data_IF_860510227345
#
_entry.id   IF_860510227345
#
_cell.length_a   1.000
_cell.length_b   1.000
_cell.length_c   1.000
_cell.angle_alpha   90.00
_cell.angle_beta   90.00
_cell.angle_gamma   90.00
#
_symmetry.space_group_name_H-M   'P 1'
#
loop_
_entity.id
_entity.type
_entity.pdbx_description
1 polymer ?
#
# COMPACT_ATOMS: atom_id res chain seq x y z
N UNK A 1 11.93 45.17 -37.37
CA UNK A 1 10.16 45.02 -36.94
C UNK A 1 10.94 43.41 -36.19
N UNK A 2 11.35 43.73 -35.06
CA UNK A 2 10.98 42.31 -34.21
C UNK A 2 10.13 42.39 -32.96
N UNK A 3 9.48 41.07 -33.16
CA UNK A 3 7.91 40.71 -32.58
C UNK A 3 8.08 41.50 -30.85
N UNK A 4 6.75 41.51 -30.81
CA UNK A 4 6.82 42.02 -29.41
C UNK A 4 6.35 40.22 -28.45
N UNK A 5 6.62 39.36 -29.03
CA UNK A 5 6.93 37.79 -28.54
C UNK A 5 8.20 37.58 -28.30
N UNK A 6 9.13 38.46 -28.32
CA UNK A 6 10.16 38.36 -27.82
C UNK A 6 10.81 39.02 -26.95
N UNK A 7 10.28 39.80 -26.71
CA UNK A 7 10.57 40.92 -25.28
C UNK A 7 9.54 39.99 -24.49
N UNK A 8 8.52 39.39 -24.30
CA UNK A 8 8.10 38.45 -23.22
C UNK A 8 8.15 37.57 -22.81
N UNK A 9 9.30 36.61 -23.47
CA UNK A 9 10.57 35.55 -23.39
C UNK A 9 11.75 35.49 -22.76
N UNK A 10 12.22 36.79 -22.50
CA UNK A 10 12.94 37.47 -21.78
C UNK A 10 13.09 38.07 -20.46
N UNK A 11 12.10 38.09 -19.51
CA UNK A 11 11.69 38.82 -18.18
C UNK A 11 11.79 38.04 -17.58
N UNK A 12 11.77 36.37 -17.53
CA UNK A 12 11.77 35.73 -16.52
C UNK A 12 12.69 34.49 -16.20
N UNK A 13 14.16 35.58 -16.80
CA UNK A 13 15.72 34.74 -16.15
C UNK A 13 15.92 35.91 -15.81
N UNK A 14 15.96 35.89 -14.46
CA UNK A 14 16.82 36.89 -13.61
C UNK A 14 16.59 37.20 -12.40
N UNK A 15 16.38 36.12 -11.58
CA UNK A 15 16.48 36.56 -10.23
C UNK A 15 16.47 34.93 -9.26
N UNK A 16 17.05 33.85 -9.76
CA UNK A 16 16.95 32.67 -9.34
C UNK A 16 18.24 32.58 -8.64
N UNK A 17 18.40 33.08 -7.47
CA UNK A 17 19.82 32.83 -6.48
C UNK A 17 19.17 33.02 -4.86
N UNK A 18 18.84 31.63 -4.28
CA UNK A 18 18.48 32.03 -2.57
C UNK A 18 17.15 31.79 -2.52
N UNK A 19 15.95 30.55 -3.69
CA UNK A 19 14.84 29.95 -3.18
C UNK A 19 14.83 28.62 -3.31
N UNK A 20 15.94 27.65 -2.83
CA UNK A 20 16.12 26.37 -3.24
C UNK A 20 15.30 25.23 -2.21
N UNK A 21 14.95 25.50 -1.60
CA UNK A 21 15.02 24.68 -0.38
C UNK A 21 13.55 24.52 0.03
N UNK A 22 12.30 24.91 -0.32
CA UNK A 22 11.01 25.36 -0.39
C UNK A 22 10.20 24.98 -1.38
N UNK A 23 10.96 24.74 -2.74
CA UNK A 23 9.28 24.54 -4.28
C UNK A 23 10.00 22.80 -4.29
N UNK A 24 10.57 22.20 -4.24
CA UNK A 24 10.78 20.67 -4.18
C UNK A 24 9.17 20.49 -3.60
N UNK A 25 9.24 20.53 -2.78
CA UNK A 25 7.96 19.86 -2.11
C UNK A 25 6.52 19.76 -2.53
N UNK A 26 6.48 21.03 -3.08
CA UNK A 26 4.98 21.40 -3.66
C UNK A 26 4.67 20.74 -5.02
N UNK A 27 5.89 20.89 -5.69
CA UNK A 27 5.86 20.10 -7.14
C UNK A 27 5.43 18.65 -7.34
N UNK A 28 6.48 18.14 -6.18
CA UNK A 28 6.74 16.54 -5.99
C UNK A 28 5.26 16.28 -5.67
N UNK A 29 4.40 16.90 -4.91
CA UNK A 29 3.04 16.28 -4.06
C UNK A 29 1.83 16.33 -5.39
N UNK A 30 2.18 17.27 -6.37
CA UNK A 30 1.28 17.67 -7.23
C UNK A 30 1.31 16.98 -8.72
N UNK A 31 2.42 16.69 -8.67
CA UNK A 31 3.01 15.51 -9.94
C UNK A 31 2.63 13.34 -9.19
N UNK A 32 2.75 13.87 -7.77
CA UNK A 32 2.34 12.22 -7.12
C UNK A 32 0.51 12.17 -7.41
N UNK A 33 -0.17 13.34 -7.54
CA UNK A 33 -1.56 13.12 -6.94
C UNK A 33 -1.79 12.72 -8.66
N UNK A 34 -1.28 13.40 -9.75
CA UNK A 34 -1.98 13.46 -10.75
C UNK A 34 -1.04 12.33 -11.37
N UNK A 35 -0.13 11.66 -11.50
CA UNK A 35 0.54 10.34 -11.63
C UNK A 35 -0.63 9.43 -11.09
N UNK A 36 -1.08 9.02 -9.84
CA UNK A 36 -1.82 8.24 -8.96
C UNK A 36 -2.99 8.18 -10.22
N UNK A 37 -3.77 9.17 -10.39
CA UNK A 37 -4.82 9.60 -10.73
C UNK A 37 -4.95 8.85 -12.13
N UNK A 38 -4.30 8.98 -12.71
CA UNK A 38 -3.58 7.93 -14.01
C UNK A 38 -3.38 6.78 -14.47
N UNK A 39 -1.86 6.89 -13.83
CA UNK A 39 -1.66 5.28 -13.37
C UNK A 39 -1.86 4.72 -12.67
N UNK A 40 -3.26 4.57 -11.97
CA UNK A 40 -3.29 3.89 -10.91
C UNK A 40 -2.32 3.56 -9.24
N UNK A 41 -3.12 2.98 -8.50
CA UNK A 41 -2.67 3.29 -7.09
C UNK A 41 -1.62 1.22 -6.94
N UNK A 42 -0.71 1.25 -7.07
CA UNK A 42 0.29 0.27 -6.77
C UNK A 42 0.32 -0.05 -5.34
N UNK A 43 -0.01 -1.38 -5.30
CA UNK A 43 -0.13 -2.58 -4.07
C UNK A 43 0.46 -3.81 -4.05
N UNK A 44 0.89 -4.24 -3.33
CA UNK A 44 1.06 -5.98 -3.24
C UNK A 44 0.19 -6.63 -2.36
N UNK A 45 0.05 -7.71 -2.50
CA UNK A 45 -0.45 -8.77 -1.48
C UNK A 45 0.21 -10.11 -1.25
N UNK A 46 0.93 -9.76 -0.14
CA UNK A 46 1.99 -11.18 0.23
C UNK A 46 1.49 -11.97 1.41
N UNK A 47 2.06 -12.92 1.69
CA UNK A 47 1.86 -14.17 2.99
C UNK A 47 1.69 -15.54 2.66
N UNK A 48 2.22 -16.33 3.34
CA UNK A 48 2.40 -18.20 3.37
C UNK A 48 1.21 -18.11 2.37
N UNK A 49 0.92 -19.52 2.01
CA UNK A 49 0.30 -20.27 1.14
C UNK A 49 -1.01 -20.43 2.06
N UNK A 50 -1.97 -20.53 1.49
CA UNK A 50 -3.16 -20.57 1.86
C UNK A 50 -3.98 -19.85 2.77
N UNK A 51 -3.47 -18.85 2.77
CA UNK A 51 -3.76 -17.50 3.76
C UNK A 51 -4.95 -16.36 3.15
N UNK A 52 -5.18 -17.01 1.60
CA UNK A 52 -6.35 -15.98 1.33
C UNK A 52 -6.17 -14.91 -0.31
N UNK A 53 -4.82 -14.95 -0.32
CA UNK A 53 -4.24 -13.72 -1.30
C UNK A 53 -4.96 -13.83 -2.65
N UNK A 54 -5.17 -14.61 -3.00
CA UNK A 54 -5.58 -15.46 -4.38
C UNK A 54 -7.27 -14.43 -4.19
N UNK A 55 -8.01 -14.92 -2.94
CA UNK A 55 -9.19 -14.55 -2.54
C UNK A 55 -9.45 -13.03 -2.30
N UNK A 56 -8.40 -12.76 -1.98
CA UNK A 56 -8.72 -11.12 -1.37
C UNK A 56 -8.52 -9.90 -2.96
N UNK A 57 -7.42 -10.57 -3.57
CA UNK A 57 -7.52 -9.99 -5.37
C UNK A 57 -8.61 -10.10 -5.69
N UNK A 58 -9.58 -11.51 -5.98
CA UNK A 58 -10.79 -11.32 -6.60
C UNK A 58 -11.48 -10.56 -6.05
N UNK A 59 -11.94 -10.79 -4.71
CA UNK A 59 -12.93 -9.80 -4.26
C UNK A 59 -12.79 -8.02 -4.14
N UNK A 60 -11.62 -7.80 -4.26
CA UNK A 60 -11.56 -6.53 -4.63
C UNK A 60 -11.84 -6.37 -6.63
N UNK A 61 -11.89 -7.41 -7.00
CA UNK A 61 -11.78 -7.50 -8.44
C UNK A 61 -12.97 -6.97 -8.73
N UNK A 62 -14.04 -7.68 -8.05
CA UNK A 62 -15.13 -7.59 -7.47
C UNK A 62 -15.91 -6.42 -6.94
N UNK A 63 -15.28 -5.31 -6.68
CA UNK A 63 -16.03 -4.36 -5.89
C UNK A 63 -16.11 -4.97 -4.82
N UNK A 64 -15.36 -5.63 -4.11
CA UNK A 64 -16.03 -5.94 -2.85
C UNK A 64 -17.15 -6.54 -2.40
N UNK A 65 -17.59 -7.43 -3.38
CA UNK A 65 -19.42 -7.53 -3.14
C UNK A 65 -18.63 -9.42 -3.03
N UNK A 66 -19.52 -9.98 -2.66
CA UNK A 66 -19.38 -11.63 -1.83
C UNK A 66 -18.90 -12.47 -2.50
N UNK A 67 -18.24 -13.50 -2.29
CA UNK A 67 -17.29 -14.31 -2.99
C UNK A 67 -17.54 -15.83 -2.45
N UNK A 68 -18.78 -16.51 -2.17
CA UNK A 68 -18.71 -17.41 -1.19
C UNK A 68 -18.52 -18.54 -2.08
N UNK A 69 -18.74 -18.61 -3.85
CA UNK A 69 -18.63 -19.79 -4.66
C UNK A 69 -17.04 -19.54 -5.06
N UNK A 70 -15.93 -18.76 -4.92
CA UNK A 70 -14.67 -18.91 -5.18
C UNK A 70 -13.76 -19.83 -4.52
N UNK A 71 -13.75 -21.01 -5.43
CA UNK A 71 -12.58 -21.73 -5.06
C UNK A 71 -11.08 -21.29 -6.10
N UNK A 72 -10.22 -20.93 -5.34
CA UNK A 72 -9.28 -20.52 -6.34
C UNK A 72 -8.20 -21.66 -6.23
N UNK A 73 -7.17 -22.34 -7.16
CA UNK A 73 -6.34 -22.83 -7.36
C UNK A 73 -5.43 -22.62 -6.41
N UNK A 74 -3.65 -23.62 -6.25
CA UNK A 74 -3.17 -23.03 -6.23
C UNK A 74 -2.50 -22.02 -6.78
N UNK A 75 -2.28 -20.85 -6.58
CA UNK A 75 -0.88 -20.07 -7.52
C UNK A 75 0.27 -20.79 -8.07
N UNK A 76 0.71 -20.73 -9.15
CA UNK A 76 2.20 -21.36 -9.18
C UNK A 76 3.03 -20.41 -9.21
N UNK A 77 4.43 -21.07 -9.14
CA UNK A 77 5.72 -20.59 -9.47
C UNK A 77 5.88 -19.79 -10.75
N UNK A 78 6.27 -18.66 -10.21
CA UNK A 78 6.22 -17.27 -11.40
C UNK A 78 5.18 -16.62 -11.45
N UNK A 79 4.13 -16.94 -10.25
CA UNK A 79 2.94 -15.98 -10.12
C UNK A 79 1.73 -15.87 -10.97
N UNK A 80 1.01 -15.55 -11.11
CA UNK A 80 -0.35 -14.79 -12.15
C UNK A 80 -0.38 -13.66 -12.28
N UNK A 81 -0.31 -13.12 -12.99
CA UNK A 81 -0.48 -11.66 -13.86
C UNK A 81 -1.95 -11.59 -13.60
N UNK A 82 -2.08 -10.26 -12.58
CA UNK A 82 -3.32 -9.51 -12.35
C UNK A 82 -3.07 -8.27 -12.82
N UNK A 83 -4.08 -8.21 -14.07
CA UNK A 83 -4.05 -6.76 -15.07
C UNK A 83 -4.98 -5.92 -13.86
N UNK A 84 -4.50 -4.55 -14.43
CA UNK A 84 -5.26 -3.51 -13.66
C UNK A 84 -6.74 -3.66 -13.91
N UNK A 85 -7.11 -3.12 -12.66
CA UNK A 85 -8.57 -3.30 -12.42
C UNK A 85 -9.17 -1.74 -11.49
N UNK A 86 -10.04 -1.82 -11.78
CA UNK A 86 -10.92 -0.38 -10.79
C UNK A 86 -11.60 -1.52 -9.96
N UNK A 87 -11.85 -0.89 -8.73
CA UNK A 87 -12.83 -0.93 -7.54
C UNK A 87 -13.22 0.47 -6.65
N UNK A 88 -14.28 -0.15 -6.63
CA UNK A 88 -15.46 0.90 -5.74
C UNK A 88 -15.04 0.49 -4.24
N UNK A 89 -13.91 1.17 -3.56
CA UNK A 89 -13.23 1.66 -2.65
C UNK A 89 -14.43 2.44 -2.04
N UNK A 90 -14.85 3.34 -2.28
CA UNK A 90 -15.16 4.35 -1.33
C UNK A 90 -17.30 3.98 -2.05
N UNK A 91 -18.32 5.13 -1.59
CA UNK A 91 -19.20 4.66 -2.13
C UNK A 91 -19.90 5.88 -3.50
N UNK A 92 -18.73 6.40 -3.48
CA UNK A 92 -18.61 7.61 -4.52
C UNK A 92 -17.25 7.51 -5.40
N UNK A 93 -16.38 6.82 -5.60
CA UNK A 93 -15.48 6.77 -6.01
C UNK A 93 -14.76 5.52 -6.22
N UNK A 94 -14.66 5.07 -7.59
CA UNK A 94 -13.84 3.98 -8.10
C UNK A 94 -12.55 4.61 -8.27
N UNK A 95 -11.60 3.36 -7.72
CA UNK A 95 -10.16 3.41 -7.86
C UNK A 95 -9.69 2.58 -9.12
N UNK A 96 -8.33 2.94 -9.35
CA UNK A 96 -7.80 2.22 -10.42
C UNK A 96 -6.71 1.26 -9.53
N UNK A 97 -6.50 0.01 -9.51
CA UNK A 97 -5.69 -0.49 -8.86
C UNK A 97 -4.66 -1.30 -9.20
N UNK A 98 -3.44 -1.59 -9.24
CA UNK A 98 -2.32 -2.25 -9.52
C UNK A 98 -1.75 -2.94 -8.58
N UNK A 99 -2.15 -4.86 -8.46
CA UNK A 99 -1.25 -5.56 -7.67
C UNK A 99 -0.28 -6.29 -8.39
N UNK A 100 -0.23 -6.17 -9.88
CA UNK A 100 1.24 -6.45 -10.29
C UNK A 100 0.44 -7.96 -10.78
N UNK A 101 1.06 -8.87 -9.61
CA UNK A 101 0.58 -10.40 -9.69
C UNK A 101 0.29 -10.88 -8.47
N UNK A 102 -0.47 -12.14 -8.73
CA UNK A 102 -0.65 -13.24 -7.25
C UNK A 102 0.39 -13.63 -7.17
N UNK A 103 1.16 -14.24 -6.28
CA UNK A 103 2.62 -14.90 -5.62
C UNK A 103 1.89 -15.77 -4.79
N UNK A 104 2.70 -17.29 -5.17
CA UNK A 104 2.34 -18.20 -4.38
C UNK A 104 3.20 -17.59 -2.66
N UNK A 105 2.75 -18.95 -1.91
CA UNK A 105 3.60 -18.39 -0.41
C UNK A 105 4.09 -19.19 0.05
N UNK A 106 4.58 -20.26 -0.93
CA UNK A 106 5.98 -21.55 -1.03
C UNK A 106 6.83 -20.63 -0.58
N UNK A 107 7.74 -21.64 0.50
CA UNK A 107 9.42 -20.69 0.70
C UNK A 107 10.16 -20.54 -0.36
N UNK A 108 9.89 -21.48 -1.50
CA UNK A 108 10.84 -21.60 -2.68
C UNK A 108 10.85 -19.95 -3.42
N UNK A 109 9.37 -19.75 -3.21
CA UNK A 109 8.85 -18.29 -3.78
C UNK A 109 9.44 -17.12 -3.25
N UNK A 110 9.54 -17.11 -1.93
CA UNK A 110 9.80 -15.21 -1.44
C UNK A 110 10.96 -14.97 -2.40
N UNK A 111 12.36 -15.90 -1.95
CA UNK A 111 13.35 -15.04 -2.75
C UNK A 111 13.40 -15.13 -4.09
N UNK A 112 13.01 -15.17 -4.81
CA UNK A 112 12.51 -14.94 -6.45
C UNK A 112 11.36 -14.24 -6.72
N UNK A 113 9.65 -14.81 -6.14
CA UNK A 113 8.74 -14.05 -6.65
C UNK A 113 8.29 -12.74 -6.32
N UNK A 114 8.65 -12.80 -5.00
CA UNK A 114 7.91 -12.11 -3.67
C UNK A 114 9.33 -10.38 -4.04
N UNK A 115 10.09 -11.25 -3.86
CA UNK A 115 11.52 -9.92 -4.52
C UNK A 115 11.34 -8.97 -5.59
N UNK A 116 11.33 -9.99 -6.65
CA UNK A 116 11.02 -9.77 -7.78
C UNK A 116 9.61 -8.81 -8.34
N UNK A 117 8.61 -9.24 -7.13
CA UNK A 117 7.46 -8.44 -7.32
C UNK A 117 7.44 -7.02 -6.93
N UNK A 118 8.07 -6.88 -5.88
CA UNK A 118 8.62 -6.22 -5.28
C UNK A 118 9.39 -4.82 -5.94
N UNK A 119 10.08 -5.10 -6.29
CA UNK A 119 10.99 -4.47 -7.23
C UNK A 119 10.68 -3.87 -8.49
N UNK A 120 9.64 -4.68 -9.27
CA UNK A 120 8.93 -4.47 -10.51
C UNK A 120 8.04 -3.26 -9.92
N UNK A 121 7.24 -3.41 -9.06
CA UNK A 121 5.43 -2.86 -9.03
C UNK A 121 5.98 -1.37 -7.66
N UNK A 122 7.28 -1.76 -6.90
CA UNK A 122 8.00 -0.36 -6.33
C UNK A 122 6.45 0.06 -5.04
N UNK A 123 5.96 -0.91 -4.25
CA UNK A 123 4.25 -0.84 -3.91
C UNK A 123 4.26 0.91 -3.24
N UNK A 124 3.22 1.28 -3.52
CA UNK A 124 2.66 2.22 -1.86
C UNK A 124 2.41 1.75 -0.83
N UNK A 125 1.89 0.15 -1.06
CA UNK A 125 1.31 -0.10 0.06
C UNK A 125 1.56 -2.12 0.13
N UNK A 126 1.85 -2.65 0.73
CA UNK A 126 1.60 -3.95 1.06
C UNK A 126 0.69 -4.16 2.15
N UNK A 127 -0.53 -5.00 1.37
CA UNK A 127 -1.07 -6.36 2.18
C UNK A 127 -0.31 -7.12 2.65
N UNK A 128 -0.41 -7.52 4.43
CA UNK A 128 0.17 -9.08 4.25
C UNK A 128 -1.22 -9.99 5.08
N UNK A 129 -0.53 -11.06 4.51
CA UNK A 129 -2.05 -11.99 4.89
C UNK A 129 -1.75 -13.22 5.86
N UNK A 130 -2.19 -13.14 6.97
CA UNK A 130 -1.70 -14.14 8.04
C UNK A 130 -3.23 -15.11 8.38
N UNK A 131 -2.98 -16.15 8.77
CA UNK A 131 -4.17 -16.95 9.47
C UNK A 131 -3.94 -17.42 10.62
N UNK A 132 -4.81 -18.23 11.15
CA UNK A 132 -4.49 -18.78 12.46
C UNK A 132 -3.55 -20.12 12.20
N UNK A 133 -3.22 -20.52 11.56
CA UNK A 133 -2.67 -21.71 10.85
C UNK A 133 -1.25 -21.84 10.42
N UNK A 134 -0.48 -22.47 11.35
CA UNK A 134 0.86 -22.67 11.11
C UNK A 134 2.00 -21.17 11.16
N UNK A 135 1.80 -20.83 12.94
CA UNK A 135 1.89 -19.72 13.69
C UNK A 135 3.99 -19.54 12.69
N UNK A 136 4.60 -20.43 12.70
CA UNK A 136 6.02 -20.76 12.45
C UNK A 136 6.41 -20.37 11.45
N UNK A 137 5.46 -20.89 10.16
CA UNK A 137 5.59 -20.36 8.93
C UNK A 137 5.07 -18.97 8.09
N UNK A 138 3.81 -18.64 9.17
CA UNK A 138 4.00 -17.13 8.91
C UNK A 138 4.73 -16.30 9.87
N UNK A 139 5.67 -16.45 11.10
CA UNK A 139 6.39 -15.40 11.49
C UNK A 139 7.55 -15.66 10.16
N UNK A 140 8.32 -16.49 9.51
CA UNK A 140 9.34 -16.72 9.16
C UNK A 140 8.78 -15.77 7.57
N UNK A 141 7.72 -16.02 7.12
CA UNK A 141 6.95 -14.81 6.48
C UNK A 141 7.48 -13.90 6.21
N UNK A 142 6.52 -13.35 7.39
CA UNK A 142 6.55 -11.33 8.16
C UNK A 142 8.12 -11.23 8.16
N UNK A 143 8.92 -11.82 8.93
CA UNK A 143 10.87 -11.74 8.57
C UNK A 143 11.01 -11.81 8.21
N UNK A 144 10.80 -12.54 6.84
CA UNK A 144 11.16 -11.66 5.09
C UNK A 144 11.11 -10.68 4.50
N UNK A 145 9.33 -10.13 4.87
CA UNK A 145 9.17 -9.49 4.08
C UNK A 145 9.36 -8.17 4.91
N UNK A 146 9.52 -8.15 6.26
CA UNK A 146 10.27 -6.80 7.07
C UNK A 146 11.99 -6.92 6.55
N UNK A 147 12.36 -8.16 6.06
CA UNK A 147 13.99 -8.30 5.63
C UNK A 147 14.03 -7.57 4.19
N UNK A 148 13.01 -8.00 3.29
CA UNK A 148 13.02 -7.36 1.70
C UNK A 148 12.75 -5.57 1.77
N UNK A 149 11.99 -5.38 2.88
CA UNK A 149 11.54 -3.81 2.77
C UNK A 149 13.48 -2.88 2.64
N UNK A 150 13.63 -3.90 3.97
CA UNK A 150 14.97 -3.50 4.52
C UNK A 150 16.40 -3.70 3.37
N UNK A 151 16.21 -4.18 2.54
CA UNK A 151 17.21 -5.15 1.65
C UNK A 151 17.01 -4.26 0.14
N UNK A 152 15.84 -3.91 0.17
CA UNK A 152 15.44 -3.08 -1.25
C UNK A 152 15.01 -1.52 -0.97
N UNK A 153 16.32 -0.64 -0.80
CA UNK A 153 15.89 0.81 -0.28
C UNK A 153 14.96 1.21 -1.47
N UNK A 154 15.18 1.13 -2.90
CA UNK A 154 14.85 1.48 -3.87
C UNK A 154 13.40 1.27 -4.21
N UNK A 155 12.96 0.43 -3.82
CA UNK A 155 11.49 -0.39 -3.97
C UNK A 155 10.89 0.27 -3.04
N UNK A 156 11.43 0.61 -1.55
CA UNK A 156 10.15 0.91 -0.38
C UNK A 156 10.35 2.18 -0.53
N UNK A 157 10.85 2.83 -1.38
CA UNK A 157 11.00 4.22 -0.97
C UNK A 157 9.98 5.00 -1.50
N UNK A 158 8.62 4.68 -1.86
CA UNK A 158 7.40 5.11 -2.58
C UNK A 158 6.48 4.23 -1.17
N UNK A 159 6.97 3.54 -0.51
CA UNK A 159 6.13 3.00 0.52
C UNK A 159 5.37 3.69 1.58
N UNK A 160 3.58 3.46 1.60
CA UNK A 160 3.07 4.14 2.53
C UNK A 160 2.16 3.63 3.81
N UNK A 161 2.11 1.91 3.46
CA UNK A 161 1.44 1.46 4.61
C UNK A 161 2.08 0.13 4.26
N UNK A 162 2.18 -0.57 5.53
CA UNK A 162 2.30 -1.52 5.62
C UNK A 162 1.33 -2.49 6.61
N UNK A 163 0.10 -3.02 5.74
CA UNK A 163 -1.10 -3.69 6.98
C UNK A 163 -1.20 -5.18 7.18
N UNK A 164 -1.41 -5.43 7.77
CA UNK A 164 -1.34 -7.12 8.41
C UNK A 164 -2.90 -7.55 8.51
N UNK A 165 -3.63 -8.36 7.94
CA UNK A 165 -4.57 -8.77 7.93
C UNK A 165 -5.11 -10.43 8.24
N UNK A 166 -5.66 -10.65 9.54
CA UNK A 166 -5.06 -11.91 10.52
C UNK A 166 -6.87 -12.47 9.84
N UNK A 167 -6.75 -12.88 8.94
CA UNK A 167 -8.12 -13.59 8.20
C UNK A 167 -8.61 -15.27 8.17
N UNK A 168 -9.66 -15.25 7.79
CA UNK A 168 -10.48 -15.93 8.33
C UNK A 168 -10.91 -16.55 9.50
N UNK A 169 -11.19 -14.95 9.91
CA UNK A 169 -11.88 -14.94 11.74
C UNK A 169 -13.18 -15.95 12.01
N UNK A 170 -13.76 -16.26 10.91
CA UNK A 170 -14.85 -17.23 10.86
C UNK A 170 -14.74 -18.42 11.21
N UNK A 171 -13.00 -18.81 10.97
CA UNK A 171 -12.61 -20.08 11.72
C UNK A 171 -11.85 -20.17 13.20
N UNK A 172 -11.64 -19.26 13.76
CA UNK A 172 -10.94 -19.22 14.44
C UNK A 172 -11.76 -18.34 16.01
N UNK A 173 -12.33 -16.99 15.66
CA UNK A 173 -13.11 -15.92 16.60
C UNK A 173 -13.95 -17.11 17.80
N UNK A 174 -14.28 -18.03 17.38
CA UNK A 174 -15.12 -18.36 18.63
C UNK A 174 -14.38 -19.59 19.93
N UNK A 175 -12.36 -19.65 19.29
CA UNK A 175 -11.50 -20.23 20.09
C UNK A 175 -10.80 -19.34 20.57
N UNK A 176 -10.33 -18.31 19.80
CA UNK A 176 -9.15 -17.66 20.33
C UNK A 176 -9.84 -16.12 19.51
N UNK A 177 -8.46 -15.04 20.28
CA UNK A 177 -8.78 -13.72 20.12
C UNK A 177 -7.19 -13.31 19.33
N UNK A 178 -7.89 -12.16 17.84
CA UNK A 178 -6.70 -11.73 17.65
C UNK A 178 -5.57 -11.28 18.61
N UNK A 179 -5.29 -10.90 19.40
CA UNK A 179 -4.59 -11.17 21.16
C UNK A 179 -3.62 -11.71 21.07
N UNK A 180 -4.48 -13.29 21.29
CA UNK A 180 -3.72 -14.26 21.52
C UNK A 180 -3.26 -14.96 19.84
N UNK A 181 -3.53 -14.57 19.01
CA UNK A 181 -2.66 -14.80 17.50
C UNK A 181 -1.36 -13.79 18.15
N UNK A 182 -1.32 -12.81 18.48
CA UNK A 182 -0.49 -12.07 18.13
C UNK A 182 0.43 -11.95 19.09
N UNK A 183 0.01 -12.47 20.24
CA UNK A 183 1.17 -13.20 21.24
C UNK A 183 2.07 -13.94 20.76
N UNK A 184 2.34 -14.86 19.73
CA UNK A 184 3.49 -15.28 18.97
C UNK A 184 4.08 -14.66 18.12
N UNK A 185 3.51 -13.40 17.81
CA UNK A 185 4.12 -12.07 16.86
C UNK A 185 4.86 -11.22 17.55
N UNK A 186 5.32 -11.11 18.79
CA UNK A 186 5.40 -10.03 19.70
C UNK A 186 6.90 -9.62 18.96
N UNK A 187 8.16 -10.09 18.42
CA UNK A 187 8.87 -9.59 18.23
C UNK A 187 9.18 -8.60 16.86
N UNK A 188 8.01 -9.61 15.87
CA UNK A 188 8.12 -9.09 14.31
C UNK A 188 7.07 -7.75 15.02
N UNK A 189 5.95 -7.55 15.53
CA UNK A 189 6.03 -6.47 15.46
C UNK A 189 6.52 -5.14 16.29
N UNK A 190 7.47 -5.94 17.20
CA UNK A 190 8.69 -4.63 17.69
C UNK A 190 9.31 -4.16 16.45
N UNK A 191 9.78 -5.10 15.64
CA UNK A 191 10.36 -4.86 14.34
C UNK A 191 9.83 -4.18 13.32
N UNK A 192 8.75 -4.78 13.07
CA UNK A 192 7.81 -3.92 12.01
C UNK A 192 7.48 -2.42 12.46
N UNK A 193 7.41 -2.11 13.94
CA UNK A 193 6.69 -0.77 14.42
C UNK A 193 8.52 0.22 14.48
N UNK A 194 9.87 -0.60 14.71
CA UNK A 194 11.08 0.67 14.80
C UNK A 194 10.91 0.61 13.43
N UNK A 195 11.00 -0.44 12.15
CA UNK A 195 11.06 -0.06 10.81
C UNK A 195 10.06 0.75 10.47
N UNK A 196 8.75 0.86 10.88
CA UNK A 196 8.06 1.95 10.40
C UNK A 196 8.30 3.25 10.42
N UNK A 197 8.93 3.65 11.92
CA UNK A 197 9.01 5.02 12.02
C UNK A 197 10.71 5.15 11.75
N UNK A 198 11.30 4.45 10.85
CA UNK A 198 13.19 5.00 10.05
C UNK A 198 12.36 5.14 9.01
N UNK A 199 11.16 4.30 8.23
CA UNK A 199 11.34 4.14 6.88
C UNK A 199 9.85 5.22 6.10
N UNK A 200 8.90 5.35 7.50
CA UNK A 200 7.54 6.27 7.43
C UNK A 200 6.58 5.97 6.80
N UNK A 201 6.21 4.58 6.72
CA UNK A 201 5.06 3.88 6.46
C UNK A 201 4.32 3.51 7.69
N UNK A 202 3.20 3.71 7.66
CA UNK A 202 2.44 3.43 8.42
C UNK A 202 1.99 2.11 8.70
N UNK A 203 1.24 1.35 9.32
CA UNK A 203 1.38 0.06 9.95
C UNK A 203 0.31 -0.05 10.54
N UNK A 204 -0.88 -1.26 10.51
CA UNK A 204 -2.26 -1.41 10.94
C UNK A 204 -2.07 -3.10 11.15
N UNK A 205 -2.20 -4.05 12.41
CA UNK A 205 -3.14 -5.25 12.52
C UNK A 205 -4.19 -5.59 12.90
N UNK A 206 -5.15 -6.25 11.79
CA UNK A 206 -6.93 -6.20 11.93
C UNK A 206 -7.08 -7.76 11.86
N UNK A 207 -8.15 -8.19 12.68
CA UNK A 207 -8.44 -9.49 11.95
C UNK A 207 -10.06 -9.52 10.61
N UNK A 208 -9.99 -9.91 10.03
CA UNK A 208 -11.44 -10.12 9.48
C UNK A 208 -11.73 -11.46 8.48
N UNK A 209 -12.83 -11.59 7.67
CA UNK A 209 -12.83 -13.22 7.24
C UNK A 209 -12.97 -12.48 5.87
N UNK A 210 -12.97 -13.04 4.86
CA UNK A 210 -13.12 -12.87 2.88
C UNK A 210 -14.63 -13.43 2.85
N UNK A 211 -14.49 -14.32 3.14
CA UNK A 211 -16.03 -15.51 2.98
C UNK A 211 -17.15 -14.55 3.81
N UNK A 212 -16.98 -14.43 4.93
CA UNK A 212 -17.84 -13.98 5.78
C UNK A 212 -18.27 -12.23 5.35
N UNK A 213 -16.90 -11.78 4.66
CA UNK A 213 -17.48 -9.42 4.69
C UNK A 213 -16.85 -9.64 5.64
N UNK A 214 -16.59 -9.63 7.05
CA UNK A 214 -16.67 -9.62 8.26
C UNK A 214 -14.91 -8.68 8.50
N UNK A 215 -15.09 -7.28 8.63
CA UNK A 215 -14.07 -6.70 9.33
C UNK A 215 -13.12 -6.31 8.07
N UNK A 216 -12.91 -6.79 6.57
CA UNK A 216 -12.40 -6.99 5.51
C UNK A 216 -12.24 -5.70 4.99
N UNK A 217 -13.90 -4.84 4.63
CA UNK A 217 -14.16 -3.69 4.14
C UNK A 217 -13.46 -2.32 4.77
N UNK A 218 -13.84 -2.24 6.12
CA UNK A 218 -12.83 -1.28 6.72
C UNK A 218 -11.87 -1.49 6.50
N UNK A 219 -11.31 -2.23 6.62
CA UNK A 219 -9.38 -2.68 6.66
C UNK A 219 -8.93 -2.12 5.69
N UNK A 220 -9.86 -2.71 4.20
CA UNK A 220 -9.48 -2.28 2.92
C UNK A 220 -9.27 -0.83 2.95
N UNK A 221 -10.93 -0.14 2.72
CA UNK A 221 -10.55 1.08 2.89
C UNK A 221 -10.04 2.19 3.65
N UNK A 222 -9.58 1.56 5.02
CA UNK A 222 -8.52 2.50 5.77
C UNK A 222 -7.16 2.29 4.84
N UNK A 223 -6.42 1.00 4.65
CA UNK A 223 -5.38 0.61 3.72
C UNK A 223 -5.52 1.50 2.32
N UNK A 224 -6.49 1.76 1.77
CA UNK A 224 -6.20 2.46 0.06
C UNK A 224 -6.13 3.73 0.35
N UNK A 225 -7.02 4.12 1.27
CA UNK A 225 -6.81 6.27 2.17
C UNK A 225 -5.54 6.03 2.29
N UNK A 226 -5.17 5.28 3.20
CA UNK A 226 -3.80 6.08 3.65
C UNK A 226 -2.77 5.88 2.30
N UNK A 227 -2.39 5.12 1.39
CA UNK A 227 -1.56 4.94 -0.11
C UNK A 227 -1.73 5.98 -0.57
N UNK A 228 -3.34 6.55 -0.84
CA UNK A 228 -4.01 7.49 -2.06
C UNK A 228 -3.19 8.83 -1.56
N UNK A 229 -1.99 9.05 -2.41
CA UNK A 229 -1.92 10.53 -3.00
C UNK A 229 -3.15 11.57 -2.33
N UNK A 230 -2.94 12.08 -1.29
CA UNK A 230 -3.98 13.68 -0.86
C UNK A 230 -3.60 15.20 -1.75
N UNK A 231 -4.01 15.52 -2.16
CA UNK A 231 -3.57 17.35 -2.59
C UNK A 231 -3.33 17.68 -1.46
N UNK A 232 -2.00 18.48 -1.10
CA UNK A 232 -2.13 19.06 0.11
C UNK A 232 -2.95 20.60 -0.04
N UNK A 233 -4.01 20.46 0.83
CA UNK A 233 -4.54 21.32 1.07
C UNK A 233 -3.46 22.79 0.93
N UNK A 234 -3.70 23.87 0.42
CA UNK A 234 -2.82 25.15 0.33
C UNK A 234 -2.88 25.70 1.70
N UNK A 235 -1.70 26.15 2.45
CA UNK A 235 -1.62 26.19 3.78
C UNK A 235 -1.72 27.79 3.47
N UNK A 236 -3.31 27.78 4.33
CA UNK A 236 -3.83 29.34 4.29
C UNK A 236 -2.52 30.19 5.00
N UNK A 237 -2.21 31.29 4.10
CA UNK A 237 -1.65 32.31 4.84
C UNK A 237 -1.49 32.93 6.10
N UNK A 238 -0.49 32.40 7.38
CA UNK A 238 -1.34 33.23 8.17
C UNK A 238 -1.93 34.89 8.10
N UNK A 239 -2.86 35.16 8.49
CA UNK A 239 -3.74 36.45 8.43
C UNK A 239 -2.20 37.46 8.29
N UNK A 240 -1.82 38.17 7.61
CA UNK A 240 -0.84 39.52 7.84
C UNK A 240 -1.92 40.93 8.95
N UNK A 241 -1.43 41.02 10.29
CA UNK A 241 -1.75 41.56 10.89
C UNK A 241 -1.90 42.93 10.03
N UNK A 242 -3.10 43.56 10.31
CA UNK A 242 -3.33 44.66 9.48
C UNK A 242 -2.76 45.97 10.72
N UNK A 243 -1.71 46.51 10.82
CA UNK A 243 -1.60 47.70 11.83
C UNK A 243 -2.46 48.76 10.96
N UNK A 244 -3.00 48.90 12.04
CA UNK A 244 -4.20 50.33 12.12
C UNK A 244 -2.73 51.03 12.48
N UNK A 245 -3.33 52.55 11.33
CA UNK A 245 -2.31 53.29 12.06
C UNK A 245 -2.94 54.12 12.08
#
# INVERSE_FOLDING_TARGET
>A
MTSIIDQLITVIFGTISRVAQGVSDLTSSVNDFMYVRVRGLSFVVLGSRQTGKTTLLEWLRRNMATIADFAPEPTTAGGDLVPDFTSKIEPDEHMKLKAGRDVGGEYAMWETDWVELFRQTQPRGIIFMLDHTDIALHKDALNFVLQMIEDEPEASRQLKAFYILVNKSDLWKETSTLEDILKYFRNEQKRMRAQAQRIGYKWVITEGSLLANEGVTDFIRKFFNTIRPRPRKPKSQPAVPMLEG
#
